data_IF_891815902040
#
_entry.id   IF_891815902040
#
_cell.length_a   1.000
_cell.length_b   1.000
_cell.length_c   1.000
_cell.angle_alpha   90.00
_cell.angle_beta   90.00
_cell.angle_gamma   90.00
#
_symmetry.space_group_name_H-M   'P 1'
#
loop_
_entity.id
_entity.type
_entity.pdbx_description
1 polymer ?
#
# COMPACT_ATOMS: atom_id res chain seq x y z
N UNK A 1 14.19 11.83 -13.13
CA UNK A 1 14.10 12.83 -11.87
C UNK A 1 14.99 14.22 -12.12
N UNK A 2 14.93 15.39 -12.23
CA UNK A 2 15.77 16.01 -12.63
C UNK A 2 16.87 16.03 -13.63
N UNK A 3 16.62 15.28 -14.46
CA UNK A 3 17.60 14.72 -15.32
C UNK A 3 18.10 13.50 -15.03
N UNK A 4 18.29 12.83 -13.73
CA UNK A 4 18.50 11.59 -13.88
C UNK A 4 17.01 10.61 -14.09
N UNK A 5 18.99 9.04 -13.91
CA UNK A 5 17.33 8.07 -14.44
C UNK A 5 17.86 7.21 -13.14
N UNK A 6 16.51 6.88 -12.57
CA UNK A 6 15.83 6.66 -11.37
C UNK A 6 15.43 4.84 -11.53
N UNK A 7 16.25 4.15 -10.27
CA UNK A 7 15.69 2.93 -10.31
C UNK A 7 14.92 2.76 -8.87
N UNK A 8 13.57 2.15 -8.98
CA UNK A 8 13.32 1.35 -7.57
C UNK A 8 13.99 0.35 -7.26
N UNK A 9 14.09 0.46 -5.68
CA UNK A 9 14.39 -0.89 -5.03
C UNK A 9 13.28 -1.68 -4.11
N UNK A 10 12.73 -2.12 -4.08
CA UNK A 10 11.18 -2.65 -3.16
C UNK A 10 12.02 -3.25 -1.96
N UNK A 11 12.19 -2.40 -0.90
CA UNK A 11 12.73 -3.20 0.15
C UNK A 11 11.54 -3.51 1.35
N UNK A 12 10.68 -3.56 1.09
CA UNK A 12 9.35 -3.72 1.72
C UNK A 12 7.60 -4.02 1.14
N UNK A 13 6.74 -4.37 1.99
CA UNK A 13 5.55 -3.92 1.33
C UNK A 13 4.90 -3.57 2.97
N UNK A 14 3.46 -2.96 2.47
CA UNK A 14 2.40 -2.68 2.95
C UNK A 14 1.89 -4.01 4.02
N UNK A 15 1.20 -4.35 4.87
CA UNK A 15 0.69 -5.22 5.18
C UNK A 15 -1.30 -4.94 5.17
N UNK A 16 -1.73 -6.04 4.89
CA UNK A 16 -3.51 -6.23 4.56
C UNK A 16 -3.46 -6.95 5.87
N UNK A 17 -4.88 -6.34 6.31
CA UNK A 17 -6.27 -6.48 7.17
C UNK A 17 -6.79 -6.03 7.73
N UNK A 18 -8.04 -6.94 6.63
CA UNK A 18 -9.08 -6.11 6.16
C UNK A 18 -9.90 -6.63 6.95
N UNK A 19 -11.14 -5.85 7.14
CA UNK A 19 -11.92 -5.67 8.80
C UNK A 19 -13.85 -5.62 7.49
N UNK A 20 -14.68 -6.02 8.50
CA UNK A 20 -16.14 -5.36 8.30
C UNK A 20 -16.77 -4.72 9.42
N UNK A 21 -17.58 -3.50 9.00
CA UNK A 21 -18.40 -2.76 9.92
C UNK A 21 -19.69 -3.21 9.58
N UNK A 22 -20.40 -3.42 10.51
CA UNK A 22 -21.87 -3.81 10.42
C UNK A 22 -22.79 -2.49 11.39
N UNK A 23 -23.39 -2.00 10.30
CA UNK A 23 -24.25 -0.85 10.71
C UNK A 23 -25.61 -1.92 11.53
N UNK A 24 -25.99 -1.21 13.02
CA UNK A 24 -27.02 -2.02 13.42
C UNK A 24 -28.54 -1.04 13.51
N UNK A 25 -29.32 -1.58 13.20
CA UNK A 25 -30.66 -1.32 12.80
C UNK A 25 -31.95 -2.16 13.43
N UNK A 26 -32.94 -2.30 13.06
CA UNK A 26 -34.26 -2.87 13.14
C UNK A 26 -35.10 -3.15 11.79
N UNK A 27 -35.07 -4.06 11.71
CA UNK A 27 -35.74 -5.16 10.65
C UNK A 27 -37.61 -4.89 10.57
N UNK A 28 -37.87 -4.41 9.13
CA UNK A 28 -39.20 -3.82 9.34
C UNK A 28 -39.63 -3.58 7.49
N UNK A 29 -40.95 -3.91 7.35
CA UNK A 29 -41.58 -3.33 6.40
C UNK A 29 -41.14 -2.11 5.71
N UNK A 30 -40.80 -2.02 4.66
CA UNK A 30 -40.28 -1.27 3.79
C UNK A 30 -41.33 -0.17 3.38
N UNK A 31 -42.74 -0.70 2.93
CA UNK A 31 -43.56 0.35 2.94
C UNK A 31 -44.20 1.35 3.93
N UNK A 32 -43.57 0.98 5.35
CA UNK A 32 -43.95 1.66 6.47
C UNK A 32 -42.51 2.20 6.69
N UNK A 33 -41.77 2.97 6.56
CA UNK A 33 -40.20 3.12 6.90
C UNK A 33 -39.98 3.59 8.34
N UNK A 34 -40.72 4.09 9.03
CA UNK A 34 -41.30 4.33 10.62
C UNK A 34 -41.25 3.50 11.52
N UNK A 35 -41.77 2.03 10.94
CA UNK A 35 -42.07 0.85 11.90
C UNK A 35 -40.69 0.39 12.30
N UNK A 36 -39.31 0.72 11.66
CA UNK A 36 -37.95 0.12 11.88
C UNK A 36 -37.19 1.06 11.80
N UNK A 37 -35.74 0.42 11.84
CA UNK A 37 -34.46 1.54 11.93
C UNK A 37 -33.76 0.81 10.84
N UNK A 38 -33.57 1.05 9.74
CA UNK A 38 -33.40 0.69 8.30
C UNK A 38 -31.27 0.66 8.59
N UNK A 39 -30.71 -0.19 8.52
CA UNK A 39 -29.52 -0.24 8.97
C UNK A 39 -28.72 -0.01 7.61
N UNK A 40 -29.18 0.35 6.17
CA UNK A 40 -28.64 0.92 5.12
C UNK A 40 -28.12 2.61 5.29
N UNK A 41 -28.97 3.41 5.59
CA UNK A 41 -28.64 4.60 5.91
C UNK A 41 -27.63 4.75 7.21
N UNK A 42 -28.01 4.11 8.17
CA UNK A 42 -26.63 4.08 9.03
C UNK A 42 -25.20 3.89 8.69
N UNK A 43 -25.69 2.66 7.82
CA UNK A 43 -24.21 2.03 7.21
C UNK A 43 -23.09 3.42 6.26
N UNK A 44 -24.21 3.78 5.36
CA UNK A 44 -23.82 5.25 4.27
C UNK A 44 -23.51 6.27 5.51
N UNK A 45 -23.49 6.44 6.62
CA UNK A 45 -23.36 7.51 7.56
C UNK A 45 -21.95 7.24 7.70
N UNK A 46 -21.36 5.89 8.17
CA UNK A 46 -20.30 5.20 8.15
C UNK A 46 -19.35 5.11 7.45
N UNK A 47 -20.21 5.06 6.46
CA UNK A 47 -18.95 4.42 5.17
C UNK A 47 -18.68 6.35 4.72
N UNK A 48 -19.68 6.86 5.08
CA UNK A 48 -19.14 8.49 5.19
C UNK A 48 -17.80 9.19 5.69
N UNK A 49 -18.12 8.43 6.94
CA UNK A 49 -16.73 9.09 8.17
C UNK A 49 -15.51 8.31 7.34
N UNK A 50 -15.76 6.82 7.07
CA UNK A 50 -14.67 6.30 6.98
C UNK A 50 -14.15 7.35 5.73
N UNK A 51 -14.61 7.39 4.69
CA UNK A 51 -13.92 8.07 3.25
C UNK A 51 -13.78 9.43 3.30
N UNK A 52 -13.83 10.51 4.70
CA UNK A 52 -13.38 11.83 4.88
C UNK A 52 -12.44 12.01 5.83
N UNK A 53 -12.40 10.22 6.45
CA UNK A 53 -11.40 10.24 7.60
C UNK A 53 -9.35 9.95 6.81
N UNK A 54 -8.85 11.04 7.62
CA UNK A 54 -7.30 10.72 7.17
C UNK A 54 -6.51 10.48 8.76
N UNK A 55 -6.01 9.41 8.02
CA UNK A 55 -5.40 8.51 8.70
C UNK A 55 -3.59 8.88 9.74
N UNK A 56 -3.14 8.84 10.55
CA UNK A 56 -1.74 9.21 10.94
C UNK A 56 -0.97 9.75 10.44
N UNK A 57 0.17 9.93 9.74
CA UNK A 57 1.03 10.31 9.05
C UNK A 57 2.01 9.78 9.22
N UNK A 58 3.31 9.21 8.75
CA UNK A 58 4.80 8.89 9.51
C UNK A 58 5.68 8.38 8.52
N UNK A 59 6.91 8.58 8.54
CA UNK A 59 8.14 7.69 7.80
C UNK A 59 8.46 6.71 8.70
N UNK A 60 7.54 5.82 8.19
CA UNK A 60 8.64 4.25 8.28
C UNK A 60 10.05 4.61 7.47
N UNK A 61 10.75 3.64 7.86
CA UNK A 61 12.36 3.48 7.34
C UNK A 61 12.89 3.32 5.96
N UNK A 62 12.20 2.55 5.28
CA UNK A 62 11.89 2.79 3.75
C UNK A 62 11.55 4.12 2.97
N UNK A 63 10.60 4.47 3.49
CA UNK A 63 10.17 5.98 3.31
C UNK A 63 10.87 7.11 3.56
N UNK A 64 11.84 7.17 4.34
CA UNK A 64 12.56 8.10 4.69
C UNK A 64 13.49 7.89 3.47
N UNK A 65 14.33 6.90 3.62
CA UNK A 65 15.20 6.25 2.82
C UNK A 65 14.91 6.62 1.38
N UNK A 66 13.62 6.83 0.40
CA UNK A 66 13.16 7.11 -0.23
C UNK A 66 13.39 8.78 -0.49
N UNK A 67 12.54 9.46 0.60
CA UNK A 67 12.59 10.75 0.05
C UNK A 67 14.00 11.51 -0.02
N UNK A 68 15.28 10.83 1.03
CA UNK A 68 16.47 11.17 1.43
C UNK A 68 17.38 10.78 -0.44
N UNK A 69 16.90 9.82 -0.61
CA UNK A 69 17.70 8.96 -1.94
C UNK A 69 17.43 10.05 -3.10
N UNK A 70 15.69 10.86 -2.94
CA UNK A 70 15.41 11.98 -3.89
C UNK A 70 16.09 12.95 -3.47
N UNK A 71 16.74 13.48 -2.69
CA UNK A 71 17.69 14.61 -1.98
C UNK A 71 16.45 15.61 -1.80
N UNK A 72 15.09 14.98 -0.73
CA UNK A 72 14.43 15.77 -0.26
C UNK A 72 14.69 15.43 1.47
N UNK A 73 14.49 16.78 1.95
CA UNK A 73 14.65 16.69 3.74
C UNK A 73 13.59 15.94 4.24
N UNK A 74 13.61 15.00 4.99
CA UNK A 74 12.69 14.14 5.50
C UNK A 74 11.94 14.42 6.38
N UNK A 75 12.88 15.65 7.27
CA UNK A 75 12.33 16.28 8.57
C UNK A 75 11.49 17.10 8.62
N UNK A 76 10.92 17.44 7.32
CA UNK A 76 9.82 18.39 7.06
C UNK A 76 8.69 17.92 7.42
N UNK A 77 7.33 19.06 7.38
CA UNK A 77 5.75 18.58 7.23
C UNK A 77 5.58 17.94 6.67
N UNK A 78 5.28 16.41 6.82
CA UNK A 78 4.86 15.17 5.75
C UNK A 78 3.77 15.63 4.47
N UNK A 79 2.95 16.34 5.03
CA UNK A 79 2.00 16.84 3.56
C UNK A 79 3.30 17.72 2.50
N UNK A 80 3.96 18.53 2.88
CA UNK A 80 5.00 18.88 2.16
C UNK A 80 6.36 17.75 1.89
N UNK A 81 6.71 17.28 2.43
CA UNK A 81 7.43 15.86 1.89
C UNK A 81 6.64 15.21 0.19
N UNK A 82 5.54 15.15 0.65
CA UNK A 82 4.25 14.21 -0.21
C UNK A 82 4.35 15.30 -1.06
N UNK A 83 3.86 16.16 -0.90
CA UNK A 83 3.88 17.19 -2.26
C UNK A 83 5.29 17.09 -3.15
N UNK A 84 6.47 17.48 -2.89
CA UNK A 84 7.85 17.01 -3.32
C UNK A 84 8.12 16.21 -4.10
N UNK A 85 7.70 15.45 -3.31
CA UNK A 85 7.53 13.53 -4.00
C UNK A 85 7.11 13.59 -5.36
N UNK A 86 5.98 14.35 -5.25
CA UNK A 86 4.30 14.29 -5.88
C UNK A 86 4.88 14.96 -7.24
N UNK A 87 5.79 15.91 -6.95
CA UNK A 87 5.79 16.71 -8.07
C UNK A 87 7.13 16.32 -9.31
N UNK A 88 7.98 15.33 -8.89
CA UNK A 88 9.21 14.86 -9.05
C UNK A 88 8.13 13.73 -10.42
N UNK A 89 7.15 12.54 -10.01
CA UNK A 89 6.25 12.12 -11.44
C UNK A 89 4.83 11.97 -10.56
N UNK A 90 4.05 11.98 -11.91
CA UNK A 90 2.98 11.82 -11.53
C UNK A 90 2.35 10.57 -10.68
N UNK A 91 3.06 9.23 -10.68
CA UNK A 91 3.15 7.63 -9.93
C UNK A 91 3.58 8.32 -8.31
N UNK A 92 4.27 8.85 -7.98
CA UNK A 92 4.47 9.20 -6.87
C UNK A 92 3.45 10.36 -5.86
N UNK A 93 3.09 11.14 -6.97
CA UNK A 93 1.96 11.48 -6.10
C UNK A 93 0.68 10.97 -5.99
N UNK A 94 0.48 9.73 -6.51
CA UNK A 94 -0.89 8.88 -6.08
C UNK A 94 -0.38 8.10 -4.96
N UNK A 95 0.65 7.77 -4.94
CA UNK A 95 1.21 6.47 -3.68
C UNK A 95 1.41 7.22 -2.60
N UNK A 96 2.03 8.62 -2.37
CA UNK A 96 2.28 9.13 -1.14
C UNK A 96 1.27 9.17 0.20
N UNK A 97 0.04 9.37 -0.64
CA UNK A 97 -1.01 9.47 0.80
C UNK A 97 -1.17 7.77 1.51
N UNK A 98 -0.78 6.95 0.35
CA UNK A 98 -0.84 5.44 0.81
C UNK A 98 0.28 4.67 1.46
N UNK A 99 1.34 5.31 0.77
CA UNK A 99 2.79 5.36 1.90
C UNK A 99 3.24 5.69 3.41
N UNK A 100 2.61 6.33 3.50
CA UNK A 100 2.78 7.40 4.77
C UNK A 100 2.17 7.42 5.69
N UNK A 101 0.81 6.39 4.99
CA UNK A 101 -0.35 6.31 6.51
C UNK A 101 -1.14 4.81 6.22
N UNK A 102 -2.24 4.40 7.34
CA UNK A 102 -2.64 3.16 6.92
C UNK A 102 -4.31 3.78 6.15
N UNK A 103 -4.38 3.03 4.90
CA UNK A 103 -5.40 3.05 4.13
C UNK A 103 -6.52 1.79 4.55
N UNK A 104 -7.65 2.96 4.23
CA UNK A 104 -8.91 1.71 4.56
C UNK A 104 -9.91 2.26 3.23
N UNK A 105 -10.66 1.42 2.71
CA UNK A 105 -10.84 1.46 1.35
C UNK A 105 -12.14 0.57 1.48
N UNK A 106 -13.50 1.29 1.48
CA UNK A 106 -14.85 0.47 1.08
C UNK A 106 -14.89 0.01 0.26
N UNK A 107 -14.86 -1.85 0.40
CA UNK A 107 -14.96 -2.09 -1.13
C UNK A 107 -16.13 -2.87 -1.40
N UNK A 108 -17.11 -3.64 -0.08
CA UNK A 108 -17.89 -4.79 -0.47
C UNK A 108 -19.23 -4.22 0.49
N UNK A 109 -20.38 -4.22 -0.26
CA UNK A 109 -21.77 -4.08 0.34
C UNK A 109 -22.39 -5.17 0.27
N UNK A 110 -23.17 -5.12 1.79
CA UNK A 110 -24.14 -6.28 1.72
C UNK A 110 -25.32 -5.32 2.51
N UNK A 111 -26.79 -5.77 2.33
CA UNK A 111 -28.10 -5.45 3.17
C UNK A 111 -29.05 -6.26 3.00
N UNK A 112 -29.89 -5.47 2.59
CA UNK A 112 -31.29 -6.68 2.59
C UNK A 112 -31.58 -7.42 1.22
N UNK A 113 -31.78 -8.41 1.10
CA UNK A 113 -31.87 -9.33 0.09
C UNK A 113 -33.37 -9.53 -0.77
N UNK A 114 -33.93 -8.76 0.03
CA UNK A 114 -35.89 -8.33 -0.52
C UNK A 114 -35.90 -6.85 -0.59
N UNK A 115 -36.74 -6.40 -1.31
CA UNK A 115 -36.77 -5.20 -1.52
C UNK A 115 -37.89 -4.60 -1.06
N UNK A 116 -38.94 -5.14 -0.61
CA UNK A 116 -40.12 -5.00 0.62
C UNK A 116 -39.62 -5.26 2.12
N UNK A 117 -38.33 -5.52 2.69
CA UNK A 117 -37.67 -5.32 3.95
C UNK A 117 -36.71 -4.19 4.17
N UNK A 118 -36.93 -3.58 5.05
CA UNK A 118 -35.65 -3.33 5.87
C UNK A 118 -34.76 -3.78 6.94
N UNK A 119 -33.57 -3.65 5.96
CA UNK A 119 -32.54 -4.86 6.93
C UNK A 119 -32.25 -4.09 8.40
N UNK A 120 -32.40 -5.06 9.21
CA UNK A 120 -31.78 -4.41 10.64
C UNK A 120 -30.04 -4.56 11.37
N UNK A 121 -29.43 -5.53 9.47
CA UNK A 121 -28.13 -5.12 9.22
C UNK A 121 -27.88 -4.89 8.59
N UNK A 122 -26.61 -3.74 8.08
CA UNK A 122 -25.79 -3.84 6.83
C UNK A 122 -24.63 -4.08 6.80
N UNK A 123 -23.61 -4.46 6.05
CA UNK A 123 -22.13 -4.20 6.36
C UNK A 123 -21.50 -3.60 5.50
N UNK A 124 -20.51 -3.08 5.39
CA UNK A 124 -19.41 -2.79 4.09
C UNK A 124 -17.76 -3.66 4.99
N UNK A 125 -17.25 -4.24 4.14
CA UNK A 125 -16.00 -4.81 3.71
C UNK A 125 -15.08 -4.04 4.04
N UNK A 126 -13.75 -3.56 4.06
CA UNK A 126 -12.81 -3.00 4.08
C UNK A 126 -11.67 -3.25 3.93
N UNK A 127 -11.06 -3.03 2.77
CA UNK A 127 -9.67 -3.65 2.99
C UNK A 127 -8.95 -2.33 3.17
N UNK A 128 -8.20 -3.06 3.81
CA UNK A 128 -6.96 -1.99 5.35
C UNK A 128 -5.68 -2.41 5.07
N UNK A 129 -4.59 -1.73 4.72
CA UNK A 129 -3.14 -1.77 4.18
C UNK A 129 -2.68 -0.99 5.62
N UNK A 130 -2.08 -1.42 6.32
CA UNK A 130 -1.10 -0.79 7.59
C UNK A 130 0.70 -0.94 7.51
N UNK A 131 0.74 -0.28 7.53
CA UNK A 131 2.38 -0.21 7.42
C UNK A 131 3.55 -0.85 8.05
N UNK A 132 4.52 -1.22 7.43
CA UNK A 132 5.42 -2.22 8.67
C UNK A 132 5.62 -1.79 10.23
N UNK A 133 5.48 -2.59 10.58
CA UNK A 133 5.60 -2.69 12.23
C UNK A 133 4.27 -1.93 12.97
N UNK A 134 3.39 -1.70 12.02
CA UNK A 134 1.63 -1.29 12.69
C UNK A 134 1.79 -2.64 12.79
N UNK A 135 0.62 -2.51 14.11
CA UNK A 135 -0.73 -3.86 14.65
C UNK A 135 -1.46 -3.62 14.42
N UNK A 136 -2.73 -4.61 14.75
CA UNK A 136 -4.24 -4.62 14.70
C UNK A 136 -4.65 -3.39 15.48
N UNK A 137 -3.76 -3.11 16.64
CA UNK A 137 -4.24 -2.05 17.71
C UNK A 137 -4.43 -0.54 17.03
N UNK A 138 -3.22 -0.68 16.35
CA UNK A 138 -3.52 0.84 15.51
C UNK A 138 -4.43 1.22 14.50
N UNK A 139 -4.27 -0.30 13.43
CA UNK A 139 -5.99 0.20 12.58
C UNK A 139 -6.86 -0.14 13.41
N UNK A 140 -7.11 -0.43 14.72
CA UNK A 140 -8.16 -0.44 15.40
C UNK A 140 -8.32 1.30 15.66
N UNK A 141 -7.40 1.46 16.45
CA UNK A 141 -7.81 2.93 16.91
C UNK A 141 -8.06 3.83 15.80
N UNK A 142 -7.66 3.70 14.45
CA UNK A 142 -7.89 4.47 13.36
C UNK A 142 -9.28 3.94 12.85
N UNK A 143 -9.71 2.98 12.94
CA UNK A 143 -10.98 2.88 12.89
C UNK A 143 -11.88 3.43 13.80
N UNK A 144 -11.94 3.36 15.28
CA UNK A 144 -11.91 3.70 16.21
C UNK A 144 -12.63 5.80 16.22
N UNK A 145 -11.61 6.11 15.59
CA UNK A 145 -10.98 7.60 15.20
C UNK A 145 -12.59 7.98 13.85
N UNK A 146 -12.14 7.20 13.00
CA UNK A 146 -12.95 7.41 11.87
C UNK A 146 -14.38 7.34 12.06
N UNK A 147 -15.00 5.94 12.70
CA UNK A 147 -16.50 5.96 13.04
C UNK A 147 -17.17 6.51 14.09
N UNK A 148 -16.47 7.03 15.42
CA UNK A 148 -16.88 7.80 16.29
C UNK A 148 -17.57 6.69 17.66
N UNK A 149 -18.40 6.92 18.24
CA UNK A 149 -19.00 6.76 19.29
C UNK A 149 -20.36 6.48 19.24
N UNK A 150 -21.38 7.28 18.64
CA UNK A 150 -22.51 7.53 18.22
C UNK A 150 -23.84 7.16 17.87
N UNK A 151 -22.79 6.27 16.97
CA UNK A 151 -23.83 4.95 15.92
C UNK A 151 -23.64 3.56 16.29
N UNK A 152 -24.45 2.95 16.77
CA UNK A 152 -24.45 1.55 16.69
C UNK A 152 -23.61 0.78 15.69
N UNK A 153 -22.54 0.10 16.06
CA UNK A 153 -22.23 -0.84 15.17
C UNK A 153 -21.02 -1.68 15.48
N UNK A 154 -21.17 -2.51 15.07
CA UNK A 154 -20.12 -4.07 15.29
C UNK A 154 -19.14 -3.70 14.21
N UNK A 155 -17.65 -4.15 14.57
CA UNK A 155 -16.74 -4.11 13.94
C UNK A 155 -15.39 -5.67 14.15
N UNK A 156 -14.93 -6.65 13.04
CA UNK A 156 -14.39 -7.75 12.84
C UNK A 156 -13.15 -7.41 11.99
N UNK A 157 -12.70 -7.88 12.47
CA UNK A 157 -11.14 -8.21 11.33
C UNK A 157 -11.42 -9.53 10.89
N UNK A 158 -11.39 -9.66 9.64
CA UNK A 158 -11.77 -10.99 8.78
C UNK A 158 -10.65 -12.57 9.00
N UNK A 159 -9.28 -11.60 8.75
CA UNK A 159 -8.32 -12.55 9.17
C UNK A 159 -6.72 -11.58 9.71
N UNK A 160 -5.43 -12.37 10.39
CA UNK A 160 -4.92 -11.81 11.01
C UNK A 160 -3.82 -11.04 9.91
N UNK A 161 -2.96 -9.85 10.43
CA UNK A 161 -1.88 -9.46 9.71
C UNK A 161 -1.00 -10.26 8.59
N UNK A 162 -1.22 -9.88 7.48
CA UNK A 162 -0.32 -10.90 6.12
C UNK A 162 0.19 -10.07 5.53
N UNK A 163 1.55 -9.93 5.77
CA UNK A 163 2.63 -8.71 5.27
C UNK A 163 2.97 -7.89 5.78
N UNK A 164 3.72 -6.38 5.73
CA UNK A 164 4.23 -5.43 6.65
C UNK A 164 5.65 -6.16 7.08
N UNK A 165 6.05 -6.19 6.17
CA UNK A 165 8.29 -6.71 6.52
C UNK A 165 8.78 -5.58 5.23
N UNK A 166 9.98 -5.43 5.93
CA UNK A 166 10.77 -4.69 5.36
C UNK A 166 12.27 -5.34 5.47
N UNK A 167 13.23 -4.94 4.51
CA UNK A 167 14.66 -5.44 4.37
C UNK A 167 15.32 -4.09 4.99
N UNK A 168 16.53 -4.25 5.61
CA UNK A 168 17.50 -2.95 6.00
C UNK A 168 17.92 -2.82 5.07
N UNK A 169 17.84 -1.48 4.11
CA UNK A 169 19.51 -1.02 3.49
C UNK A 169 20.90 -0.94 4.36
N UNK A 170 21.32 -0.88 3.16
CA UNK A 170 22.88 -0.87 3.46
C UNK A 170 23.75 -2.34 4.15
N UNK A 171 22.87 -3.81 3.29
CA UNK A 171 23.55 -4.86 3.37
C UNK A 171 24.40 -5.29 2.22
N UNK A 172 24.61 -6.55 2.40
CA UNK A 172 25.69 -6.63 0.94
C UNK A 172 25.02 -6.85 0.14
N UNK A 173 23.92 -7.23 -0.22
CA UNK A 173 23.28 -7.28 -1.27
C UNK A 173 22.61 -6.33 -1.82
N UNK A 174 22.29 -5.02 -0.68
CA UNK A 174 22.21 -3.45 -1.30
C UNK A 174 23.39 -3.20 -1.90
N UNK A 175 24.34 -3.30 -1.36
CA UNK A 175 25.76 -2.83 -1.95
C UNK A 175 26.01 -3.63 -3.12
N UNK A 176 25.76 -4.83 -3.34
CA UNK A 176 25.89 -5.66 -4.81
C UNK A 176 25.29 -4.50 -5.75
N UNK A 177 23.45 -4.71 -5.59
CA UNK A 177 22.57 -3.96 -6.26
C UNK A 177 23.15 -2.60 -7.14
N UNK A 178 23.33 -1.70 -6.05
CA UNK A 178 23.81 -0.48 -5.97
C UNK A 178 25.45 -0.49 -7.22
N UNK A 179 25.97 -1.32 -6.79
CA UNK A 179 27.63 -1.73 -7.66
C UNK A 179 27.29 -2.02 -9.05
N UNK A 180 26.04 -2.60 -9.58
CA UNK A 180 25.75 -3.55 -10.76
C UNK A 180 24.99 -2.55 -11.22
N UNK A 181 24.20 -1.10 -10.43
CA UNK A 181 23.52 -0.55 -11.55
C UNK A 181 24.90 0.91 -11.96
N UNK A 182 25.51 1.50 -10.87
CA UNK A 182 26.29 2.05 -11.00
C UNK A 182 27.40 1.88 -12.50
N UNK A 183 27.84 0.20 -12.46
CA UNK A 183 28.09 -0.24 -13.54
C UNK A 183 27.81 -0.04 -14.81
N UNK A 184 26.06 -0.52 -14.84
CA UNK A 184 25.26 -0.36 -15.79
C UNK A 184 24.76 0.72 -16.15
N UNK A 185 24.32 1.31 -15.31
CA UNK A 185 24.01 3.21 -15.62
C UNK A 185 24.51 4.24 -14.37
N UNK A 186 25.87 4.85 -15.18
CA UNK A 186 26.73 5.72 -14.34
C UNK A 186 25.86 6.71 -13.80
N UNK A 187 25.73 7.07 -12.68
CA UNK A 187 25.05 8.22 -12.16
C UNK A 187 23.44 7.55 -11.78
N UNK A 188 22.52 6.83 -12.34
CA UNK A 188 21.45 6.78 -12.05
C UNK A 188 21.73 6.36 -10.43
N UNK A 189 20.13 6.82 -10.30
CA UNK A 189 19.90 7.14 -8.63
C UNK A 189 19.02 5.82 -8.40
N UNK A 190 19.64 4.87 -7.19
CA UNK A 190 18.77 3.36 -6.09
C UNK A 190 18.08 4.02 -5.25
N UNK A 191 16.53 4.38 -5.68
CA UNK A 191 15.43 4.98 -4.59
C UNK A 191 14.84 3.78 -4.14
N UNK A 192 14.93 3.31 -2.41
CA UNK A 192 14.30 2.83 -1.76
C UNK A 192 12.73 2.73 -2.31
N UNK A 193 12.00 1.62 -2.11
CA UNK A 193 10.34 1.57 -2.34
C UNK A 193 9.92 0.70 -1.44
N UNK A 194 8.57 1.47 -0.77
CA UNK A 194 7.88 1.15 -0.26
C UNK A 194 6.31 0.18 -1.27
N UNK A 195 6.36 -1.45 -1.42
CA UNK A 195 5.14 -1.80 -1.98
C UNK A 195 3.78 -1.38 -1.33
N UNK A 196 2.96 -0.52 -1.99
CA UNK A 196 1.63 -0.56 -1.58
C UNK A 196 1.03 -1.72 -1.28
N UNK A 197 0.97 -3.15 -2.24
CA UNK A 197 0.90 -4.32 -1.76
C UNK A 197 1.48 -5.33 -1.69
N UNK A 198 1.17 -6.10 -1.26
CA UNK A 198 1.35 -7.40 -0.49
C UNK A 198 2.51 -8.23 -1.40
N UNK A 199 4.01 -8.89 -1.21
CA UNK A 199 4.51 -9.78 -2.30
C UNK A 199 4.85 -10.95 -1.41
N UNK A 200 5.37 -11.93 -2.42
CA UNK A 200 6.00 -13.28 -1.39
C UNK A 200 7.35 -13.35 -0.76
N UNK A 201 7.74 -11.77 -0.94
CA UNK A 201 9.14 -11.54 0.36
C UNK A 201 8.85 -11.41 1.35
N UNK A 202 7.32 -11.02 1.71
CA UNK A 202 7.01 -11.31 3.26
C UNK A 202 7.48 -12.33 3.87
N UNK A 203 7.12 -13.45 3.14
CA UNK A 203 6.45 -14.83 3.57
C UNK A 203 8.62 -15.37 3.54
N UNK A 204 9.28 -14.84 2.92
CA UNK A 204 10.58 -15.76 2.86
C UNK A 204 11.30 -14.73 4.07
N UNK A 205 10.99 -13.28 4.15
CA UNK A 205 11.46 -12.56 5.37
C UNK A 205 11.32 -13.23 6.43
N UNK A 206 10.02 -13.38 6.53
CA UNK A 206 8.99 -13.94 8.21
C UNK A 206 9.55 -15.24 8.37
N UNK A 207 9.81 -16.58 7.65
CA UNK A 207 10.28 -17.79 7.41
C UNK A 207 11.33 -18.07 7.84
N UNK A 208 12.80 -17.27 7.57
CA UNK A 208 14.57 -17.29 7.28
C UNK A 208 14.88 -16.24 7.95
N UNK A 209 14.34 -15.07 8.18
CA UNK A 209 14.99 -13.67 8.25
C UNK A 209 15.77 -13.18 7.84
N UNK A 210 15.90 -13.67 6.09
CA UNK A 210 17.04 -13.36 5.64
C UNK A 210 16.22 -12.02 4.77
N UNK A 211 17.39 -11.12 4.16
CA UNK A 211 17.37 -9.99 3.21
C UNK A 211 16.52 -10.44 1.72
N UNK A 212 15.47 -9.91 1.68
CA UNK A 212 14.94 -9.82 0.46
C UNK A 212 14.28 -8.57 -0.42
N UNK A 213 14.45 -8.09 -1.52
CA UNK A 213 14.37 -6.73 -1.95
C UNK A 213 13.84 -7.36 -3.59
N UNK A 214 12.72 -6.53 -4.00
CA UNK A 214 12.07 -6.44 -5.28
C UNK A 214 13.12 -5.73 -6.11
N UNK A 215 13.70 -6.16 -7.37
CA UNK A 215 14.53 -5.41 -7.94
C UNK A 215 14.60 -5.77 -9.75
N UNK A 216 14.19 -4.73 -10.51
CA UNK A 216 13.96 -5.28 -11.54
C UNK A 216 14.21 -4.54 -12.74
N UNK A 217 15.25 -3.62 -13.36
CA UNK A 217 15.11 -2.57 -13.77
C UNK A 217 14.68 -2.78 -15.01
N UNK A 218 14.00 -1.69 -15.69
CA UNK A 218 13.37 -1.43 -16.94
C UNK A 218 13.86 0.11 -17.10
N UNK A 219 14.13 0.14 -17.96
CA UNK A 219 14.63 1.14 -19.37
C UNK A 219 14.26 1.43 -20.24
N UNK A 220 13.58 0.68 -21.16
CA UNK A 220 12.91 0.32 -22.41
C UNK A 220 11.59 0.72 -22.35
N UNK A 221 10.77 -0.17 -21.68
CA UNK A 221 9.70 0.19 -21.26
C UNK A 221 9.05 1.38 -20.49
N UNK A 222 7.74 1.87 -21.56
CA UNK A 222 7.42 2.82 -21.12
C UNK A 222 6.29 2.87 -19.22
N UNK A 223 6.95 3.64 -18.38
CA UNK A 223 6.10 2.84 -17.26
C UNK A 223 4.58 2.76 -17.30
N UNK A 224 3.75 3.52 -17.94
CA UNK A 224 2.18 3.55 -18.41
C UNK A 224 2.50 2.25 -18.73
N UNK A 225 2.79 1.59 -19.72
CA UNK A 225 2.58 0.53 -20.38
C UNK A 225 3.03 -0.85 -18.86
N UNK A 226 4.00 -0.68 -18.40
CA UNK A 226 4.39 -1.60 -16.93
C UNK A 226 3.18 -1.38 -16.10
N UNK A 227 3.37 -0.64 -15.72
CA UNK A 227 1.73 -0.52 -14.76
C UNK A 227 0.50 -0.41 -14.83
N UNK A 228 0.22 -0.23 -16.63
CA UNK A 228 -1.48 -1.01 -16.58
C UNK A 228 -0.87 -1.71 -17.71
N UNK A 229 0.19 -2.56 -17.43
CA UNK A 229 -0.35 -4.10 -17.52
C UNK A 229 0.12 -4.98 -16.52
N UNK A 230 0.42 -4.55 -15.58
CA UNK A 230 0.45 -5.40 -14.22
C UNK A 230 -1.14 -6.01 -14.05
N UNK A 231 -1.03 -7.77 -13.90
CA UNK A 231 -2.12 -8.56 -13.48
C UNK A 231 -3.35 -8.61 -15.06
N UNK A 232 -2.84 -7.77 -16.06
CA UNK A 232 -4.09 -7.39 -16.72
C UNK A 232 -3.33 -8.60 -18.29
N UNK A 233 -4.48 -8.64 -19.12
CA UNK A 233 -3.81 -9.33 -20.63
C UNK A 233 -3.53 -8.92 -21.46
N UNK A 234 -2.46 -7.97 -21.36
CA UNK A 234 -1.70 -7.23 -22.16
C UNK A 234 -0.35 -7.06 -21.46
N UNK A 235 0.02 -7.53 -20.39
CA UNK A 235 1.24 -7.37 -19.56
C UNK A 235 2.41 -7.75 -20.55
N UNK A 236 3.10 -6.71 -20.60
CA UNK A 236 4.38 -6.93 -21.34
C UNK A 236 5.60 -5.99 -20.96
N UNK A 237 6.91 -6.17 -20.99
CA UNK A 237 7.92 -5.73 -21.02
C UNK A 237 9.16 -5.62 -22.38
N UNK A 238 9.33 -4.64 -23.00
CA UNK A 238 10.75 -4.70 -23.67
C UNK A 238 11.59 -5.28 -23.89
N UNK A 239 11.99 -5.73 -24.86
CA UNK A 239 12.59 -6.98 -24.87
C UNK A 239 14.45 -6.86 -24.67
N UNK A 240 14.60 -5.68 -24.45
CA UNK A 240 16.11 -5.23 -24.38
C UNK A 240 16.19 -5.01 -22.97
N UNK A 241 15.01 -5.13 -22.02
CA UNK A 241 14.66 -4.67 -20.74
C UNK A 241 15.57 -6.36 -19.99
N UNK A 242 14.46 -7.18 -20.53
CA UNK A 242 14.80 -8.67 -20.19
C UNK A 242 16.29 -8.77 -20.08
N UNK A 243 17.36 -8.39 -21.26
CA UNK A 243 18.45 -8.64 -21.14
C UNK A 243 19.05 -7.47 -20.36
N UNK A 244 18.53 -6.56 -20.22
CA UNK A 244 19.61 -5.58 -19.33
C UNK A 244 19.38 -6.47 -17.70
N UNK A 245 18.34 -6.60 -17.11
CA UNK A 245 17.48 -6.78 -16.19
C UNK A 245 18.27 -8.56 -15.84
N UNK A 246 18.39 -9.44 -16.74
CA UNK A 246 19.39 -10.76 -17.07
C UNK A 246 20.81 -10.13 -16.46
N UNK A 247 21.01 -9.01 -17.18
CA UNK A 247 22.93 -8.83 -17.15
C UNK A 247 23.23 -8.54 -15.62
N UNK A 248 22.30 -7.51 -15.17
CA UNK A 248 22.53 -6.91 -14.08
C UNK A 248 22.03 -8.38 -12.94
N UNK A 249 21.51 -8.98 -13.20
CA UNK A 249 21.13 -10.59 -12.21
C UNK A 249 22.54 -10.81 -11.95
N UNK A 250 22.86 -11.43 -12.88
CA UNK A 250 23.97 -12.52 -12.95
C UNK A 250 25.05 -11.57 -12.61
N UNK A 251 25.83 -10.03 -12.71
CA UNK A 251 26.67 -9.08 -12.11
C UNK A 251 26.30 -8.88 -10.59
N UNK A 252 25.17 -8.85 -9.72
CA UNK A 252 24.70 -9.14 -8.17
C UNK A 252 25.40 -10.10 -7.78
N UNK A 253 25.19 -11.16 -8.23
CA UNK A 253 25.07 -12.79 -7.99
C UNK A 253 26.29 -13.15 -8.00
N UNK A 254 27.27 -12.73 -9.29
CA UNK A 254 28.70 -12.49 -9.10
C UNK A 254 29.54 -11.69 -8.23
N UNK A 255 29.35 -10.40 -7.58
CA UNK A 255 29.17 -9.46 -6.81
C UNK A 255 29.27 -10.20 -5.53
N UNK A 256 28.02 -10.88 -5.09
CA UNK A 256 27.31 -11.31 -3.36
C UNK A 256 28.53 -12.48 -2.99
N UNK A 257 28.72 -13.52 -4.25
CA UNK A 257 29.32 -14.31 -4.48
C UNK A 257 30.59 -14.88 -4.17
N UNK A 258 31.12 -14.08 -4.91
CA UNK A 258 32.78 -13.70 -4.96
C UNK A 258 32.95 -14.26 -6.30
#
# INVERSE_FOLDING_TARGET
VDGRVVYTLQVGEKATLPATVTALGEAGHASIPTLGRNAVPILAELITRLAIHRTEKRLVPAIRGMVEALGIDPDQELDHVAAQVGALHPMFAGEMEALLGITIAPTLLTGSSARNVLPGRASVGLDCRILPGDTEADLDHELAVALGGDIPFERVFVQGITGGTESPLGTPLHAAIAAALEAADPGAVLVPQLSTGFTDAAYVRQAFGTVAYGFWPLRHTPLDVYEGGMHNKDERIHRDDLGLATEMQIDIVQRLLG
#
